data_IF_657238743475
#
_entry.id   IF_657238743475
#
_cell.length_a   1.000
_cell.length_b   1.000
_cell.length_c   1.000
_cell.angle_alpha   90.00
_cell.angle_beta   90.00
_cell.angle_gamma   90.00
#
_symmetry.space_group_name_H-M   'P 1'
#
loop_
_entity.id
_entity.type
_entity.pdbx_description
1 polymer ?
#
# COMPACT_ATOMS: atom_id res chain seq x y z
N UNK A 1 -21.38 39.42 18.53
CA UNK A 1 -20.76 38.30 18.58
C UNK A 1 -18.93 39.07 19.51
N UNK A 2 -18.84 37.78 20.40
CA UNK A 2 -17.72 38.05 20.98
C UNK A 2 -16.25 36.97 19.65
N UNK A 3 -15.34 37.57 19.63
CA UNK A 3 -14.18 37.02 19.00
C UNK A 3 -14.06 36.03 19.87
N UNK A 4 -13.87 34.52 18.67
CA UNK A 4 -13.48 33.16 19.42
C UNK A 4 -12.14 33.21 18.50
N UNK A 5 -11.76 31.64 19.10
CA UNK A 5 -10.08 31.16 18.48
C UNK A 5 -10.68 30.56 17.26
N UNK A 6 -9.92 30.91 16.11
CA UNK A 6 -10.12 31.05 14.62
C UNK A 6 -9.85 29.45 14.23
N UNK A 7 -8.50 28.67 14.90
CA UNK A 7 -7.72 27.87 14.70
C UNK A 7 -7.00 26.77 15.92
N UNK A 8 -7.47 25.63 15.77
CA UNK A 8 -6.59 24.66 17.17
C UNK A 8 -6.12 23.72 16.88
N UNK A 9 -4.81 23.12 16.91
CA UNK A 9 -4.34 21.92 17.10
C UNK A 9 -4.33 20.90 18.31
N UNK A 10 -4.92 21.63 19.62
CA UNK A 10 -5.54 20.96 20.54
C UNK A 10 -5.95 20.15 20.87
N UNK A 11 -5.54 18.87 21.58
CA UNK A 11 -6.73 17.50 21.10
C UNK A 11 -6.19 16.79 20.34
N UNK A 12 -5.35 17.33 18.90
CA UNK A 12 -5.62 16.21 17.51
C UNK A 12 -4.70 15.28 18.02
N UNK A 13 -3.43 15.03 18.52
CA UNK A 13 -2.72 14.34 19.31
C UNK A 13 -3.22 13.29 19.22
N UNK A 14 -3.89 13.70 20.61
CA UNK A 14 -4.59 12.95 21.59
C UNK A 14 -5.48 11.97 21.14
N UNK A 15 -6.11 12.46 20.24
CA UNK A 15 -7.60 11.60 18.98
C UNK A 15 -6.82 10.79 18.69
N UNK A 16 -5.61 10.99 17.63
CA UNK A 16 -4.72 10.12 16.85
C UNK A 16 -4.30 9.16 17.56
N UNK A 17 -4.04 9.15 18.69
CA UNK A 17 -3.15 7.65 19.77
C UNK A 17 -4.08 7.42 20.34
N UNK A 18 -5.49 7.61 20.54
CA UNK A 18 -6.75 6.85 21.39
C UNK A 18 -6.58 5.36 20.87
N UNK A 19 -6.67 5.37 19.51
CA UNK A 19 -6.43 4.00 18.65
C UNK A 19 -5.60 3.64 18.11
N UNK A 20 -4.32 4.83 18.58
CA UNK A 20 -2.97 4.24 17.64
C UNK A 20 -2.58 4.62 16.48
N UNK A 21 -1.78 5.11 16.00
CA UNK A 21 -1.29 5.39 14.62
C UNK A 21 -1.12 3.87 14.26
N UNK A 22 -1.71 3.43 13.25
CA UNK A 22 -1.20 2.29 12.52
C UNK A 22 0.05 2.12 11.40
N UNK A 23 1.05 1.04 11.62
CA UNK A 23 1.43 0.78 10.17
C UNK A 23 0.81 -0.03 9.04
N UNK A 24 1.57 0.94 8.31
CA UNK A 24 0.47 -0.22 6.74
C UNK A 24 1.05 -1.56 7.06
N UNK A 25 0.87 -2.75 6.64
CA UNK A 25 0.68 -4.07 6.89
C UNK A 25 1.93 -4.52 5.87
N UNK A 26 2.71 -5.05 6.34
CA UNK A 26 3.99 -5.26 5.62
C UNK A 26 3.27 -6.91 5.19
N UNK A 27 3.67 -7.00 3.60
CA UNK A 27 3.67 -8.47 2.70
C UNK A 27 4.48 -8.85 2.07
N UNK A 28 4.53 -10.44 1.63
CA UNK A 28 5.99 -11.09 1.11
C UNK A 28 6.16 -10.23 0.03
N UNK A 29 5.05 -9.86 -0.41
CA UNK A 29 5.02 -9.30 -1.92
C UNK A 29 3.94 -7.96 -2.25
N UNK A 30 4.76 -6.90 -2.76
CA UNK A 30 3.43 -5.82 -2.61
C UNK A 30 2.38 -6.16 -4.07
N UNK A 31 2.18 -4.96 -3.63
CA UNK A 31 1.04 -4.95 -5.07
C UNK A 31 1.77 -4.31 -6.21
N UNK A 32 0.95 -5.04 -7.00
CA UNK A 32 0.97 -4.87 -8.83
C UNK A 32 0.31 -3.65 -9.63
N UNK A 33 -0.56 -3.09 -7.94
CA UNK A 33 -1.18 -1.89 -9.00
C UNK A 33 -0.29 -0.69 -9.34
N UNK A 34 -0.93 -0.44 -10.40
CA UNK A 34 -0.43 0.86 -11.22
C UNK A 34 1.42 0.61 -11.51
N UNK A 35 1.64 -0.40 -11.43
CA UNK A 35 2.82 -0.50 -12.61
C UNK A 35 2.27 -0.61 -14.02
N UNK A 36 3.35 -0.81 -14.90
CA UNK A 36 3.50 -0.55 -16.24
C UNK A 36 3.01 -1.79 -17.00
N UNK A 37 1.66 -1.87 -17.86
CA UNK A 37 1.15 -2.76 -18.17
C UNK A 37 1.95 -3.74 -19.49
N UNK A 38 3.19 -2.76 -19.81
CA UNK A 38 3.71 -3.79 -20.99
C UNK A 38 5.20 -4.53 -20.22
N UNK A 39 5.39 -3.99 -18.57
CA UNK A 39 6.45 -4.60 -17.62
C UNK A 39 5.50 -5.87 -17.42
N UNK A 40 4.45 -5.98 -16.90
CA UNK A 40 3.48 -6.56 -16.00
C UNK A 40 3.33 -8.25 -17.34
N UNK A 41 2.83 -7.66 -18.69
CA UNK A 41 2.71 -8.86 -19.58
C UNK A 41 4.16 -9.35 -19.66
N UNK A 42 5.29 -8.79 -20.32
CA UNK A 42 6.55 -9.15 -19.93
C UNK A 42 6.80 -10.55 -19.04
N UNK A 43 6.53 -9.98 -17.11
CA UNK A 43 6.72 -10.63 -16.07
C UNK A 43 5.78 -11.92 -16.23
N UNK A 44 4.27 -11.44 -16.47
CA UNK A 44 3.85 -13.24 -17.15
C UNK A 44 4.12 -14.36 -17.88
N UNK A 45 4.73 -13.60 -19.09
CA UNK A 45 4.83 -14.52 -19.64
C UNK A 45 5.87 -15.14 -19.59
N UNK A 46 7.34 -15.01 -18.94
CA UNK A 46 8.48 -15.73 -17.93
C UNK A 46 7.82 -16.35 -17.00
N UNK A 47 6.42 -16.10 -16.38
CA UNK A 47 7.03 -16.79 -15.23
C UNK A 47 6.11 -18.39 -16.04
N UNK A 48 4.66 -18.25 -16.67
CA UNK A 48 4.23 -19.45 -17.16
C UNK A 48 5.58 -20.02 -18.01
N UNK A 49 6.42 -19.55 -19.08
CA UNK A 49 7.32 -20.50 -19.11
C UNK A 49 8.12 -21.17 -18.36
N UNK A 50 8.93 -20.54 -17.40
CA UNK A 50 9.29 -21.40 -15.88
C UNK A 50 8.44 -22.15 -15.60
N UNK A 51 7.33 -22.11 -15.82
CA UNK A 51 6.30 -23.28 -14.97
C UNK A 51 6.34 -24.09 -15.85
N UNK A 52 5.68 -23.93 -17.29
CA UNK A 52 5.99 -25.08 -18.10
C UNK A 52 7.33 -26.08 -18.11
N UNK A 53 8.39 -25.24 -17.96
CA UNK A 53 9.63 -26.09 -17.68
C UNK A 53 9.80 -26.69 -16.84
N UNK A 54 9.08 -26.77 -15.66
CA UNK A 54 9.24 -27.53 -14.08
C UNK A 54 8.04 -28.47 -14.02
N UNK A 55 7.33 -28.40 -15.34
CA UNK A 55 6.20 -29.34 -15.61
C UNK A 55 6.99 -30.58 -16.38
N UNK A 56 7.91 -30.43 -17.19
CA UNK A 56 8.89 -31.01 -18.44
C UNK A 56 9.75 -32.07 -17.80
N UNK A 57 9.97 -31.77 -16.55
CA UNK A 57 11.32 -32.86 -16.03
C UNK A 57 10.65 -33.46 -15.04
#
# INVERSE_FOLDING_TARGET
>A
MAKSKNHTTHNQSRKWHRNGIKKPRSQRYESLKGVDPKFLRNMRFLGKRARARNAKG
#
